data_IF_710045351964
#
_entry.id   IF_710045351964
#
_cell.length_a   1.000
_cell.length_b   1.000
_cell.length_c   1.000
_cell.angle_alpha   90.00
_cell.angle_beta   90.00
_cell.angle_gamma   90.00
#
_symmetry.space_group_name_H-M   'P 1'
#
loop_
_entity.id
_entity.type
_entity.pdbx_description
1 polymer ?
#
# COMPACT_ATOMS: atom_id res chain seq x y z
N UNK A 1 2.96 -17.21 -18.85
CA UNK A 1 2.05 -16.21 -18.91
C UNK A 1 2.89 -15.63 -17.88
N UNK A 2 3.44 -14.48 -18.16
CA UNK A 2 4.16 -12.90 -17.45
C UNK A 2 2.46 -12.05 -16.38
N UNK A 3 2.87 -13.04 -15.59
CA UNK A 3 2.09 -12.31 -14.28
C UNK A 3 2.09 -10.51 -14.00
N UNK A 4 1.27 -9.80 -15.03
CA UNK A 4 1.42 -8.41 -15.14
C UNK A 4 1.63 -8.20 -13.95
N UNK A 5 2.64 -7.40 -13.33
CA UNK A 5 2.70 -6.39 -11.90
C UNK A 5 1.83 -5.40 -11.68
N UNK A 6 0.80 -5.84 -11.16
CA UNK A 6 -0.31 -4.35 -10.49
C UNK A 6 0.08 -4.23 -9.78
N UNK A 7 1.22 -2.47 -9.90
CA UNK A 7 1.93 -1.80 -8.95
C UNK A 7 0.58 -0.87 -8.26
N UNK A 8 -0.52 -0.85 -7.76
CA UNK A 8 -1.55 0.05 -7.67
C UNK A 8 -1.94 0.95 -5.79
N UNK A 9 -2.23 1.73 -5.91
CA UNK A 9 -2.90 2.77 -4.55
C UNK A 9 -3.87 3.18 -4.81
N UNK A 10 -4.43 3.18 -3.98
CA UNK A 10 -5.81 3.04 -3.71
C UNK A 10 -6.45 3.95 -2.32
N UNK A 11 -6.82 5.28 -2.73
CA UNK A 11 -7.07 5.72 -1.16
C UNK A 11 -8.82 5.86 -0.84
N UNK A 12 -9.01 5.60 0.28
CA UNK A 12 -10.50 6.26 0.78
C UNK A 12 -10.53 7.09 1.43
N UNK A 13 -10.44 8.50 1.21
CA UNK A 13 -10.67 9.38 2.16
C UNK A 13 -11.65 9.43 3.37
N UNK A 14 -12.97 8.81 3.53
CA UNK A 14 -13.50 8.77 4.10
C UNK A 14 -13.22 8.01 5.53
N UNK A 15 -12.61 6.79 5.23
CA UNK A 15 -11.85 6.06 6.02
C UNK A 15 -10.31 6.49 6.46
N UNK A 16 -9.79 7.16 6.03
CA UNK A 16 -8.11 7.79 5.61
C UNK A 16 -7.62 6.38 5.39
N UNK A 17 -7.91 5.23 4.52
CA UNK A 17 -7.33 4.22 4.12
C UNK A 17 -6.52 4.15 3.24
N UNK A 18 -5.61 3.20 3.52
CA UNK A 18 -4.79 3.33 1.87
C UNK A 18 -4.29 1.82 1.85
N UNK A 19 -4.75 1.23 0.03
CA UNK A 19 -3.89 0.15 0.13
C UNK A 19 -3.15 0.32 -1.07
N UNK A 20 -2.08 -0.41 -0.62
CA UNK A 20 -1.09 0.05 -1.65
C UNK A 20 -0.70 -1.95 -2.08
N UNK A 21 -0.98 -2.05 -3.33
CA UNK A 21 -1.04 -3.63 -4.36
C UNK A 21 0.45 -3.86 -5.07
N UNK A 22 0.73 -4.42 -5.05
CA UNK A 22 2.05 -5.85 -5.34
C UNK A 22 2.19 -6.63 -6.35
N UNK A 23 0.63 -6.75 -6.73
CA UNK A 23 0.09 -8.02 -7.11
C UNK A 23 -1.62 -7.65 -7.72
N UNK A 24 -2.35 -8.57 -8.26
CA UNK A 24 -3.47 -8.90 -8.48
C UNK A 24 -4.38 -8.78 -7.63
N UNK A 25 -5.06 -7.74 -6.90
CA UNK A 25 -6.14 -7.19 -5.69
C UNK A 25 -7.26 -8.32 -5.75
N UNK A 26 -7.65 -9.24 -6.52
CA UNK A 26 -8.63 -10.12 -7.05
C UNK A 26 -8.10 -11.11 -6.40
N UNK A 27 -6.73 -11.77 -6.35
CA UNK A 27 -6.05 -12.54 -5.77
C UNK A 27 -6.07 -12.76 -4.18
N UNK A 28 -6.37 -11.52 -3.71
CA UNK A 28 -6.43 -11.72 -2.20
C UNK A 28 -7.54 -12.76 -1.36
N UNK A 29 -7.09 -13.64 -0.53
CA UNK A 29 -7.87 -13.99 0.08
C UNK A 29 -7.61 -14.23 1.87
N UNK A 30 -6.66 -13.90 2.04
CA UNK A 30 -6.83 -13.43 3.44
C UNK A 30 -5.90 -12.05 3.54
N UNK A 31 -6.21 -11.68 5.11
CA UNK A 31 -5.53 -10.59 5.76
C UNK A 31 -4.96 -10.33 6.94
N UNK A 32 -3.90 -10.10 7.30
CA UNK A 32 -3.26 -10.44 8.62
C UNK A 32 -2.60 -9.23 9.12
N UNK A 33 -2.74 -8.59 10.30
CA UNK A 33 -2.48 -7.74 10.88
C UNK A 33 -0.83 -7.75 11.24
N UNK A 34 -0.15 -6.77 11.06
CA UNK A 34 1.16 -6.71 11.21
C UNK A 34 1.74 -6.02 12.38
N UNK A 35 0.78 -4.44 12.22
CA UNK A 35 0.97 -3.77 13.50
C UNK A 35 -0.81 -3.11 13.44
N UNK A 36 -0.31 -2.36 14.96
CA UNK A 36 -2.34 -1.41 14.89
C UNK A 36 -2.63 -0.76 13.46
N UNK A 37 -1.67 -0.57 12.67
CA UNK A 37 -2.27 0.23 11.61
C UNK A 37 -1.80 0.03 10.74
N UNK A 38 -0.97 -1.17 10.29
CA UNK A 38 -0.67 -2.35 9.02
C UNK A 38 -1.45 -3.76 8.83
N UNK A 39 -1.64 -3.77 8.00
CA UNK A 39 -2.36 -5.32 7.31
C UNK A 39 -1.56 -5.88 6.27
N UNK A 40 -0.97 -7.13 6.30
CA UNK A 40 -0.89 -7.55 4.89
C UNK A 40 -2.12 -8.50 3.91
N UNK A 41 -1.89 -8.36 2.82
CA UNK A 41 -3.20 -8.95 1.71
C UNK A 41 -2.12 -9.68 1.73
N UNK A 42 -2.75 -11.23 1.12
CA UNK A 42 -2.46 -12.33 0.81
C UNK A 42 -3.32 -13.05 0.06
N UNK A 43 -2.17 -13.74 -1.23
CA UNK A 43 -2.84 -14.79 -1.90
C UNK A 43 -2.91 -16.07 -1.58
N UNK A 44 -3.89 -17.20 -2.24
CA UNK A 44 -4.22 -18.38 -1.65
C UNK A 44 -3.02 -19.19 -1.58
N UNK A 45 -1.68 -18.74 -2.07
CA UNK A 45 -0.22 -19.68 -1.81
C UNK A 45 0.32 -19.06 -0.63
N UNK A 46 -0.24 -17.85 -0.06
CA UNK A 46 0.45 -17.24 1.34
C UNK A 46 1.44 -15.84 1.22
N UNK A 47 1.63 -16.12 -0.61
CA UNK A 47 2.45 -14.61 -0.87
C UNK A 47 1.59 -13.24 -0.31
N UNK A 48 2.50 -12.20 -0.26
CA UNK A 48 2.38 -10.98 0.40
C UNK A 48 1.97 -10.42 -1.59
N UNK A 49 0.56 -10.33 -1.46
CA UNK A 49 0.06 -9.58 -2.75
C UNK A 49 -0.23 -7.90 -2.55
N UNK A 50 -0.06 -7.07 -1.29
CA UNK A 50 -0.62 -6.20 -1.05
C UNK A 50 -0.56 -5.48 0.32
N UNK A 51 -0.81 -4.45 0.77
CA UNK A 51 -0.85 -3.87 2.20
C UNK A 51 -2.01 -2.95 2.28
N UNK A 52 -2.42 -3.10 3.36
CA UNK A 52 -3.45 -1.94 4.12
C UNK A 52 -2.82 -1.03 5.33
N UNK A 53 -2.75 0.34 4.84
CA UNK A 53 -2.95 1.63 5.92
C UNK A 53 -4.24 1.98 6.31
N UNK A 54 -4.35 1.33 7.68
CA UNK A 54 -5.75 1.23 7.73
C UNK A 54 -6.07 2.96 8.23
N UNK A 55 -5.11 4.02 9.01
CA UNK A 55 -5.22 5.75 8.79
C UNK A 55 -3.69 5.75 8.30
N UNK A 56 -3.49 6.57 6.76
CA UNK A 56 -2.76 7.05 6.64
C UNK A 56 -2.28 8.05 7.13
N UNK A 57 -3.15 9.35 7.98
CA UNK A 57 -2.54 10.20 8.95
C UNK A 57 -1.49 9.51 10.27
N UNK A 58 -1.88 8.48 10.67
CA UNK A 58 -1.63 7.63 11.56
C UNK A 58 0.27 7.10 11.49
N UNK A 59 0.58 6.71 9.91
CA UNK A 59 1.51 5.93 9.60
C UNK A 59 2.98 6.36 9.97
N UNK A 60 3.89 5.21 10.77
CA UNK A 60 4.72 5.88 11.53
C UNK A 60 6.08 5.10 11.08
N UNK A 61 7.24 5.33 11.83
CA UNK A 61 8.32 4.58 11.12
C UNK A 61 7.95 3.15 11.64
N UNK A 62 7.47 2.60 12.62
CA UNK A 62 7.59 0.84 12.87
C UNK A 62 6.90 0.76 11.79
N UNK A 63 5.73 1.20 11.26
CA UNK A 63 4.95 0.68 9.87
C UNK A 63 5.61 0.47 8.79
N UNK A 64 6.54 1.70 8.66
CA UNK A 64 7.30 1.67 7.96
C UNK A 64 8.61 0.85 7.61
N UNK A 65 9.05 -0.13 9.11
CA UNK A 65 9.80 -0.96 9.03
C UNK A 65 9.25 -2.08 8.55
N UNK A 66 8.33 -2.77 9.11
CA UNK A 66 7.63 -3.97 8.40
C UNK A 66 7.34 -4.05 7.28
N UNK A 67 7.16 -3.13 6.45
CA UNK A 67 6.50 -2.44 5.10
C UNK A 67 7.68 -3.39 4.57
N UNK A 68 7.38 -4.31 3.32
CA UNK A 68 8.40 -4.66 1.98
C UNK A 68 9.16 -3.75 1.65
N UNK A 69 10.11 -3.85 0.54
CA UNK A 69 11.00 -2.51 0.70
C UNK A 69 10.25 -1.79 -0.90
N UNK A 70 9.56 -2.87 -1.68
CA UNK A 70 8.72 -2.61 -2.82
C UNK A 70 7.41 -1.82 -2.40
N UNK A 71 7.13 -1.86 -1.68
CA UNK A 71 5.40 -1.21 -0.91
C UNK A 71 6.15 0.02 -0.32
N UNK A 72 7.13 0.03 0.14
CA UNK A 72 7.96 1.57 0.86
C UNK A 72 7.83 2.52 -0.40
N UNK A 73 8.69 2.07 -1.63
CA UNK A 73 9.34 2.57 -2.37
C UNK A 73 7.64 3.25 -3.20
N UNK A 74 7.21 2.32 -3.49
CA UNK A 74 5.73 2.74 -4.26
C UNK A 74 4.98 3.62 -3.55
N UNK A 75 4.74 3.77 -2.15
CA UNK A 75 4.15 4.88 -1.09
C UNK A 75 4.98 6.16 -1.22
N UNK A 76 6.41 6.29 -1.23
CA UNK A 76 7.07 7.33 -1.06
C UNK A 76 6.88 7.89 -2.81
N UNK A 77 7.26 7.34 -4.10
CA UNK A 77 7.16 7.86 -5.17
C UNK A 77 5.49 8.50 -5.70
N UNK A 78 4.61 8.06 -4.57
CA UNK A 78 3.09 8.31 -5.38
C UNK A 78 2.90 9.45 -4.36
N UNK A 79 3.60 9.65 -3.16
CA UNK A 79 3.71 11.31 -2.27
C UNK A 79 4.51 12.41 -2.80
N UNK A 80 5.92 11.83 -3.57
CA UNK A 80 6.59 12.91 -4.31
C UNK A 80 5.38 13.51 -5.37
N UNK A 81 5.09 12.64 -6.29
CA UNK A 81 4.10 13.20 -7.54
C UNK A 81 3.14 13.93 -7.46
N UNK A 82 2.50 13.04 -5.92
CA UNK A 82 1.37 14.61 -5.43
C UNK A 82 1.50 15.83 -4.80
N UNK A 83 3.16 15.81 -4.25
CA UNK A 83 3.58 16.69 -4.25
C UNK A 83 4.35 17.85 -4.94
N UNK A 84 4.38 17.30 -6.09
CA UNK A 84 5.05 18.26 -7.14
C UNK A 84 3.80 18.50 -8.01
N UNK A 85 2.46 17.54 -8.14
CA UNK A 85 1.34 18.33 -8.76
C UNK A 85 0.61 19.39 -7.82
N UNK A 86 1.01 19.46 -6.35
CA UNK A 86 0.77 20.75 -6.19
C UNK A 86 1.36 21.56 -6.13
N UNK A 87 2.53 21.77 -6.31
CA UNK A 87 3.49 22.95 -6.47
C UNK A 87 3.87 23.60 -8.00
N UNK A 88 2.82 22.72 -9.04
CA UNK A 88 3.27 23.36 -10.43
C UNK A 88 1.65 23.98 -10.60
N UNK A 89 0.46 23.95 -9.64
CA UNK A 89 -0.79 24.60 -9.65
C UNK A 89 -1.05 25.65 -8.87
N UNK A 90 0.00 26.37 -8.03
CA UNK A 90 0.23 27.66 -7.42
C UNK A 90 1.04 28.73 -8.24
#
# INVERSE_FOLDING_TARGET
METEIVRSLYYNPDTDTLDIWLGDPSSETDAEPITENLVSKRNRRGEIIGFEIITLGKLNSEDMRKMPEEARVLLKESANRLSIVSRTHK
#
